data_IF_343484583869
#
_entry.id   IF_343484583869
#
_cell.length_a   1.000
_cell.length_b   1.000
_cell.length_c   1.000
_cell.angle_alpha   90.00
_cell.angle_beta   90.00
_cell.angle_gamma   90.00
#
_symmetry.space_group_name_H-M   'P 1'
#
loop_
_entity.id
_entity.type
_entity.pdbx_description
1 polymer ?
#
# COMPACT_ATOMS: atom_id res chain seq x y z
N UNK A 1 24.98 4.40 -4.23
CA UNK A 1 24.14 3.81 -5.15
C UNK A 1 23.09 4.55 -5.25
N UNK A 2 22.31 5.38 -4.43
CA UNK A 2 21.28 5.81 -4.48
C UNK A 2 21.10 7.05 -5.37
N UNK A 3 22.59 7.70 -5.04
CA UNK A 3 22.85 8.93 -6.14
C UNK A 3 22.77 9.03 -7.33
N UNK A 4 23.57 7.38 -7.88
CA UNK A 4 23.98 7.69 -9.48
C UNK A 4 22.30 7.15 -10.10
N UNK A 5 21.12 6.90 -9.28
CA UNK A 5 19.77 6.75 -9.74
C UNK A 5 19.08 7.89 -9.55
N UNK A 6 19.27 8.74 -8.87
CA UNK A 6 18.79 10.16 -9.06
C UNK A 6 19.27 10.84 -10.20
N UNK A 7 20.45 10.76 -10.64
CA UNK A 7 20.99 11.07 -11.58
C UNK A 7 20.22 10.50 -13.14
N UNK A 8 20.17 9.55 -12.84
CA UNK A 8 19.77 8.55 -14.24
C UNK A 8 18.35 8.95 -14.80
N UNK A 9 17.54 9.12 -12.99
CA UNK A 9 16.39 9.74 -13.51
C UNK A 9 16.00 11.22 -14.00
N UNK A 10 17.00 11.77 -13.06
CA UNK A 10 17.06 13.48 -14.08
C UNK A 10 17.28 13.41 -15.13
N UNK A 11 18.36 12.90 -15.89
CA UNK A 11 18.67 12.49 -17.18
C UNK A 11 17.68 12.31 -17.98
N UNK A 12 16.85 11.45 -17.54
CA UNK A 12 16.02 10.94 -18.35
C UNK A 12 14.30 11.73 -18.35
N UNK A 13 14.25 12.41 -17.51
CA UNK A 13 13.62 13.61 -16.98
C UNK A 13 13.79 14.78 -18.28
N UNK A 14 15.07 15.07 -18.40
CA UNK A 14 15.83 16.49 -19.37
C UNK A 14 15.21 15.80 -20.70
N UNK A 15 15.23 14.59 -21.22
CA UNK A 15 14.88 14.64 -22.24
C UNK A 15 13.78 14.43 -22.48
N UNK A 16 12.51 14.26 -21.43
CA UNK A 16 11.08 14.40 -21.66
C UNK A 16 10.95 15.91 -21.95
N UNK A 17 9.80 16.07 -22.55
CA UNK A 17 9.14 17.21 -23.24
C UNK A 17 8.78 18.01 -21.91
N UNK A 18 9.13 19.48 -21.88
CA UNK A 18 8.49 20.43 -21.15
C UNK A 18 7.12 20.70 -21.28
N UNK A 19 6.15 20.59 -19.97
CA UNK A 19 4.56 21.27 -20.59
C UNK A 19 3.97 19.91 -19.36
N UNK A 20 2.84 21.21 -18.88
CA UNK A 20 1.89 19.94 -18.14
C UNK A 20 1.27 18.95 -18.55
N UNK A 21 1.69 18.17 -19.90
CA UNK A 21 1.33 17.17 -20.41
C UNK A 21 2.89 15.95 -20.64
N UNK A 22 4.19 16.91 -20.23
CA UNK A 22 5.39 16.78 -20.43
C UNK A 22 5.92 16.00 -18.71
N UNK A 23 5.16 14.65 -18.37
CA UNK A 23 5.91 13.97 -17.31
C UNK A 23 6.05 12.46 -17.40
N UNK A 24 6.72 11.96 -16.61
CA UNK A 24 7.37 10.71 -16.69
C UNK A 24 6.76 9.87 -15.26
N UNK A 25 6.18 8.64 -15.91
CA UNK A 25 5.70 7.81 -14.99
C UNK A 25 6.45 6.92 -13.86
N UNK A 26 6.74 6.34 -12.80
CA UNK A 26 7.84 6.15 -12.41
C UNK A 26 7.43 4.37 -12.39
N UNK A 27 6.41 3.68 -12.75
CA UNK A 27 6.37 2.77 -13.24
C UNK A 27 7.43 2.61 -14.76
N UNK A 28 7.12 3.07 -15.53
CA UNK A 28 7.50 3.19 -17.00
C UNK A 28 9.12 3.79 -16.99
N UNK A 29 9.35 4.36 -16.00
CA UNK A 29 10.25 4.82 -15.68
C UNK A 29 11.76 3.79 -15.10
N UNK A 30 11.09 2.82 -14.57
CA UNK A 30 11.12 2.19 -13.39
C UNK A 30 12.12 0.93 -14.41
N UNK A 31 10.72 0.73 -15.25
CA UNK A 31 10.94 -0.42 -16.21
C UNK A 31 12.36 -0.01 -17.47
N UNK A 32 11.75 0.93 -17.76
CA UNK A 32 12.75 1.59 -18.95
C UNK A 32 14.34 1.67 -18.56
N UNK A 33 14.83 1.63 -17.04
CA UNK A 33 15.81 2.06 -16.46
C UNK A 33 16.06 0.17 -16.00
N UNK A 34 15.80 -0.67 -16.32
CA UNK A 34 15.64 -1.91 -15.70
C UNK A 34 16.04 -1.80 -14.03
N UNK A 35 15.14 -0.75 -13.43
CA UNK A 35 15.63 -0.77 -11.68
C UNK A 35 14.14 -1.19 -11.06
N UNK A 36 14.29 -1.77 -10.31
CA UNK A 36 12.83 -1.91 -9.45
C UNK A 36 12.21 -0.53 -9.23
N UNK A 37 10.93 -0.91 -8.60
CA UNK A 37 10.06 0.54 -8.55
C UNK A 37 10.16 0.97 -7.37
N UNK A 38 10.54 0.18 -6.36
CA UNK A 38 10.72 0.80 -4.91
C UNK A 38 12.50 1.73 -4.84
N UNK A 39 13.06 1.59 -5.36
CA UNK A 39 14.70 1.55 -5.80
C UNK A 39 14.28 3.19 -6.24
N UNK A 40 13.49 2.93 -7.11
CA UNK A 40 13.49 4.69 -8.10
C UNK A 40 12.67 4.92 -7.23
N UNK A 41 11.05 4.80 -6.37
CA UNK A 41 10.44 5.58 -5.52
C UNK A 41 10.77 6.45 -4.08
N UNK A 42 12.14 5.78 -4.10
CA UNK A 42 13.36 6.03 -2.96
C UNK A 42 13.97 7.13 -3.69
N UNK A 43 14.34 7.25 -4.57
CA UNK A 43 14.93 8.30 -5.41
C UNK A 43 14.14 9.39 -5.49
N UNK A 44 13.09 8.92 -5.91
CA UNK A 44 12.16 10.71 -6.19
C UNK A 44 11.95 10.96 -4.53
N UNK A 45 11.46 10.06 -3.71
CA UNK A 45 11.52 10.75 -2.25
C UNK A 45 12.59 11.93 -1.91
N UNK A 46 13.80 11.60 -2.21
CA UNK A 46 15.09 12.07 -2.37
C UNK A 46 15.17 13.41 -2.87
N UNK A 47 15.02 13.12 -4.13
CA UNK A 47 14.79 14.45 -4.76
C UNK A 47 13.88 15.69 -4.72
N UNK A 48 12.65 14.86 -4.14
CA UNK A 48 11.67 16.25 -3.36
C UNK A 48 12.02 16.45 -2.11
N UNK A 49 13.12 16.26 -1.25
CA UNK A 49 13.59 16.02 -0.14
C UNK A 49 14.80 17.21 -0.23
N UNK A 50 15.28 17.62 -1.71
CA UNK A 50 16.13 18.52 -1.54
C UNK A 50 15.58 19.75 -2.11
N UNK A 51 14.07 19.47 -1.83
CA UNK A 51 13.70 20.77 -2.81
C UNK A 51 13.21 20.72 -4.08
N UNK A 52 12.46 22.06 -4.92
CA UNK A 52 12.00 22.01 -6.00
C UNK A 52 12.37 21.69 -7.25
N UNK A 53 13.34 20.64 -7.09
CA UNK A 53 14.28 20.11 -8.13
C UNK A 53 13.43 19.19 -8.64
N UNK A 54 12.43 18.34 -8.22
CA UNK A 54 11.34 17.90 -9.12
C UNK A 54 10.28 18.25 -8.37
N UNK A 55 8.80 17.81 -9.24
CA UNK A 55 7.36 17.77 -8.59
C UNK A 55 6.96 16.14 -9.16
N UNK A 56 6.53 15.55 -7.84
CA UNK A 56 6.34 14.62 -7.71
C UNK A 56 4.71 14.22 -7.23
N UNK A 57 3.72 13.98 -8.28
CA UNK A 57 2.44 13.93 -8.04
C UNK A 57 2.35 12.34 -7.61
N UNK A 58 1.54 12.24 -7.01
CA UNK A 58 1.14 10.72 -6.71
C UNK A 58 0.01 10.14 -7.33
N UNK A 59 -0.44 9.10 -7.63
CA UNK A 59 -1.16 8.61 -8.55
C UNK A 59 -1.52 7.07 -8.01
N UNK A 60 -2.65 7.10 -7.76
CA UNK A 60 -2.82 5.97 -7.38
C UNK A 60 -3.95 4.68 -8.58
N UNK A 61 -3.73 3.59 -8.89
CA UNK A 61 -4.12 2.80 -9.65
C UNK A 61 -4.74 1.76 -9.63
N UNK A 62 -6.10 1.57 -9.32
CA UNK A 62 -6.36 -0.05 -8.60
C UNK A 62 -6.92 -0.94 -9.85
N UNK A 63 -6.02 -2.00 -9.47
CA UNK A 63 -5.99 -3.43 -10.83
C UNK A 63 -6.64 -4.23 -9.76
N UNK A 64 -7.62 -4.81 -10.38
CA UNK A 64 -8.25 -6.38 -9.44
C UNK A 64 -7.48 -7.61 -10.59
N UNK A 65 -6.88 -8.32 -9.28
CA UNK A 65 -6.05 -9.65 -9.59
C UNK A 65 -6.96 -10.92 -8.78
N UNK A 66 -6.65 -11.88 -9.55
CA UNK A 66 -7.24 -12.93 -9.22
C UNK A 66 -6.72 -13.81 -8.06
N UNK A 67 -6.80 -14.12 -6.99
CA UNK A 67 -6.25 -15.00 -5.50
C UNK A 67 -6.00 -16.07 -6.09
N UNK A 68 -4.95 -16.83 -5.13
CA UNK A 68 -4.84 -18.11 -5.31
C UNK A 68 -5.79 -19.28 -5.21
N UNK A 69 -7.01 -18.90 -4.67
CA UNK A 69 -8.30 -19.91 -4.37
C UNK A 69 -8.96 -19.08 -5.90
N UNK A 70 -9.17 -17.68 -6.73
CA UNK A 70 -9.61 -17.49 -7.65
C UNK A 70 -9.07 -18.13 -9.16
N UNK A 71 -8.11 -17.83 -8.56
CA UNK A 71 -6.72 -19.25 -9.84
C UNK A 71 -7.94 -20.43 -9.95
N UNK A 72 -7.38 -20.98 -8.49
CA UNK A 72 -8.23 -22.51 -8.74
C UNK A 72 -9.53 -22.38 -8.97
N UNK A 73 -10.31 -21.67 -8.75
CA UNK A 73 -11.34 -21.80 -9.58
C UNK A 73 -11.74 -21.65 -10.86
N UNK A 74 -10.96 -21.18 -11.44
CA UNK A 74 -10.76 -20.42 -12.43
C UNK A 74 -10.47 -21.68 -13.37
N UNK A 75 -9.63 -22.87 -13.16
CA UNK A 75 -9.09 -23.75 -13.69
C UNK A 75 -9.80 -25.13 -13.74
N UNK A 76 -10.43 -25.17 -12.64
CA UNK A 76 -10.65 -26.25 -11.65
C UNK A 76 -12.53 -26.23 -11.74
N UNK A 77 -13.24 -25.27 -11.50
CA UNK A 77 -14.46 -25.01 -11.67
C UNK A 77 -14.77 -24.34 -10.31
N UNK A 78 -15.60 -23.66 -9.67
CA UNK A 78 -16.19 -23.29 -8.10
C UNK A 78 -15.93 -24.58 -7.22
N UNK A 79 -15.70 -24.32 -6.12
CA UNK A 79 -16.64 -25.56 -5.51
C UNK A 79 -17.68 -25.99 -4.97
N UNK A 80 -18.90 -25.01 -5.59
CA UNK A 80 -20.50 -25.53 -6.03
C UNK A 80 -20.45 -26.08 -7.15
N UNK A 81 -19.83 -25.86 -8.22
CA UNK A 81 -19.84 -26.63 -9.52
C UNK A 81 -19.12 -27.85 -9.29
N UNK A 82 -17.77 -28.28 -9.02
CA UNK A 82 -17.09 -29.32 -8.67
C UNK A 82 -17.98 -30.45 -7.85
N UNK A 83 -18.72 -29.91 -6.36
CA UNK A 83 -20.07 -30.63 -5.84
C UNK A 83 -21.17 -30.83 -6.77
N UNK A 84 -21.57 -29.82 -7.73
CA UNK A 84 -22.47 -30.21 -8.71
C UNK A 84 -22.32 -31.00 -9.46
N UNK A 85 -20.93 -31.13 -10.19
CA UNK A 85 -20.27 -32.67 -10.86
C UNK A 85 -20.56 -33.42 -9.96
N UNK A 86 -20.19 -33.19 -8.83
CA UNK A 86 -20.10 -35.10 -8.45
C UNK A 86 -21.20 -35.66 -7.96
N UNK A 87 -22.22 -35.00 -8.10
CA UNK A 87 -23.71 -35.44 -7.67
C UNK A 87 -24.21 -36.05 -8.76
N UNK A 88 -24.50 -37.69 -8.85
CA UNK A 88 -24.81 -38.11 -9.88
C UNK A 88 -26.56 -37.94 -9.66
N UNK A 89 -26.59 -38.62 -10.97
CA UNK A 89 -28.40 -38.24 -11.32
C UNK A 89 -29.35 -38.95 -10.23
N UNK A 90 -29.17 -40.00 -9.70
CA UNK A 90 -29.79 -40.86 -8.87
C UNK A 90 -29.60 -40.31 -7.46
N UNK A 91 -28.67 -39.42 -7.46
CA UNK A 91 -28.40 -38.45 -5.92
C UNK A 91 -27.64 -39.02 -5.24
N UNK A 92 -26.87 -38.08 -4.64
CA UNK A 92 -26.08 -38.49 -3.73
C UNK A 92 -26.07 -38.23 -2.30
N UNK A 93 -26.05 -39.34 -1.35
CA UNK A 93 -25.65 -38.69 0.65
C UNK A 93 -25.11 -37.59 1.37
N UNK A 94 -25.85 -36.64 1.74
CA UNK A 94 -25.44 -35.78 2.07
C UNK A 94 -23.44 -35.98 2.72
N UNK A 95 -23.95 -37.16 3.83
CA UNK A 95 -22.64 -37.17 4.48
C UNK A 95 -21.21 -37.97 3.68
N UNK A 96 -21.68 -38.46 2.34
CA UNK A 96 -20.85 -38.37 1.14
C UNK A 96 -20.25 -37.19 0.21
N UNK A 97 -21.15 -36.12 0.07
CA UNK A 97 -21.12 -35.37 -0.43
C UNK A 97 -19.82 -33.81 0.40
N UNK A 98 -20.33 -34.07 1.84
CA UNK A 98 -18.93 -33.57 2.79
C UNK A 98 -18.34 -33.46 2.94
N UNK A 99 -17.98 -35.55 2.49
CA UNK A 99 -16.42 -35.54 2.67
C UNK A 99 -15.21 -34.69 1.69
N UNK A 100 -15.96 -34.37 0.40
CA UNK A 100 -15.44 -33.88 -0.72
C UNK A 100 -14.79 -32.41 -0.22
N UNK A 101 -13.15 -32.21 -1.02
CA UNK A 101 -13.01 -30.83 -0.01
C UNK A 101 -13.65 -29.47 -0.99
N UNK A 102 -13.63 -28.41 0.01
CA UNK A 102 -14.09 -27.64 0.34
C UNK A 102 -16.22 -27.82 -0.01
N UNK A 103 -16.25 -29.03 0.27
CA UNK A 103 -17.85 -29.40 -0.08
C UNK A 103 -19.03 -28.88 0.93
N UNK A 104 -18.45 -27.78 2.39
CA UNK A 104 -19.10 -27.15 3.21
C UNK A 104 -19.12 -26.01 2.80
N UNK A 105 -18.25 -25.42 2.27
CA UNK A 105 -18.79 -24.07 1.06
C UNK A 105 -19.35 -24.11 -0.17
N UNK A 106 -19.16 -24.91 -0.95
CA UNK A 106 -20.06 -25.53 -2.18
C UNK A 106 -21.55 -26.02 -1.58
N UNK A 107 -21.82 -26.47 -0.93
CA UNK A 107 -23.13 -26.71 -0.25
C UNK A 107 -24.00 -26.05 0.07
N UNK A 108 -23.48 -24.87 0.77
CA UNK A 108 -24.29 -23.75 1.19
C UNK A 108 -24.81 -22.86 0.49
N UNK A 109 -23.75 -22.69 -0.84
CA UNK A 109 -23.59 -21.88 -1.85
C UNK A 109 -24.82 -22.00 -2.97
N UNK A 110 -24.37 -23.80 -3.00
CA UNK A 110 -25.12 -24.37 -3.99
C UNK A 110 -26.55 -24.47 -4.08
N UNK A 111 -26.84 -24.49 -2.45
CA UNK A 111 -28.42 -24.53 -1.83
C UNK A 111 -29.18 -22.94 -2.15
N UNK A 112 -28.15 -21.88 -1.73
CA UNK A 112 -28.73 -20.21 -1.85
C UNK A 112 -28.91 -20.53 -3.56
N UNK A 113 -28.12 -20.69 -4.53
CA UNK A 113 -28.32 -20.46 -5.22
C UNK A 113 -29.26 -21.29 -6.48
N UNK A 114 -30.05 -22.69 -5.74
CA UNK A 114 -30.83 -23.39 -5.89
C UNK A 114 -30.61 -24.31 -7.17
N UNK A 115 -29.03 -24.75 -7.31
CA UNK A 115 -28.62 -26.06 -8.27
C UNK A 115 -28.23 -27.14 -7.27
N UNK A 116 -28.82 -27.30 -6.23
CA UNK A 116 -28.83 -28.82 -5.65
C UNK A 116 -30.44 -28.32 -5.17
N UNK A 117 -31.21 -29.80 -4.80
CA UNK A 117 -32.14 -30.18 -3.67
C UNK A 117 -32.22 -31.05 -2.97
N UNK A 118 -32.62 -30.86 -1.66
CA UNK A 118 -32.26 -31.88 -0.79
C UNK A 118 -33.76 -32.14 -0.29
N UNK A 119 -34.02 -33.74 -0.45
CA UNK A 119 -34.65 -34.69 -0.25
C UNK A 119 -34.28 -35.35 1.63
N UNK A 120 -35.27 -34.65 2.06
CA UNK A 120 -35.07 -35.44 3.50
C UNK A 120 -35.70 -37.26 3.78
N UNK A 121 -36.63 -37.30 2.74
CA UNK A 121 -37.50 -38.44 3.35
C UNK A 121 -37.11 -39.68 2.70
N UNK A 122 -35.71 -39.66 2.07
CA UNK A 122 -35.05 -40.91 1.26
C UNK A 122 -34.54 -41.87 1.92
N UNK A 123 -34.96 -43.72 1.73
CA UNK A 123 -34.32 -44.43 2.31
C UNK A 123 -33.00 -44.79 2.60
N UNK A 124 -31.93 -44.42 3.85
CA UNK A 124 -30.76 -44.17 3.88
C UNK A 124 -29.91 -42.42 4.19
N UNK A 125 -31.31 -41.66 4.65
CA UNK A 125 -30.93 -40.45 5.28
C UNK A 125 -30.94 -39.41 3.98
N UNK A 126 -30.77 -37.68 3.80
CA UNK A 126 -30.88 -36.97 3.16
C UNK A 126 -29.99 -36.95 1.95
N UNK A 127 -30.35 -36.94 0.95
CA UNK A 127 -30.32 -37.27 -0.36
C UNK A 127 -29.76 -35.59 -1.23
N UNK A 128 -29.07 -35.37 -1.98
CA UNK A 128 -28.83 -34.51 -3.05
C UNK A 128 -29.29 -34.38 -4.57
N UNK A 129 -30.08 -33.53 -4.77
CA UNK A 129 -30.24 -34.11 -6.38
C UNK A 129 -29.81 -32.85 -7.27
N UNK A 130 -29.31 -33.03 -8.47
CA UNK A 130 -28.89 -32.15 -9.61
C UNK A 130 -30.79 -31.17 -9.63
N UNK A 131 -29.98 -29.77 -10.18
CA UNK A 131 -31.01 -28.64 -10.92
C UNK A 131 -30.78 -28.26 -11.55
N UNK A 132 -30.46 -27.11 -11.95
CA UNK A 132 -30.02 -26.08 -13.46
C UNK A 132 -29.01 -25.44 -12.56
N UNK A 133 -28.10 -25.42 -13.29
CA UNK A 133 -26.71 -24.95 -13.06
C UNK A 133 -26.03 -24.02 -14.24
N UNK A 134 -25.68 -22.44 -14.04
CA UNK A 134 -25.06 -21.49 -14.94
C UNK A 134 -23.74 -20.90 -14.25
N UNK A 135 -22.33 -21.05 -15.03
CA UNK A 135 -21.47 -20.65 -14.02
C UNK A 135 -21.18 -18.94 -14.39
N UNK A 136 -22.01 -18.48 -13.60
CA UNK A 136 -21.80 -16.95 -13.32
C UNK A 136 -20.11 -16.52 -13.06
N UNK A 137 -19.87 -16.82 -12.08
CA UNK A 137 -18.83 -17.18 -11.38
C UNK A 137 -17.79 -17.29 -11.69
N UNK A 138 -17.28 -18.49 -13.01
CA UNK A 138 -16.09 -18.46 -13.57
C UNK A 138 -16.00 -17.55 -15.11
N UNK A 139 -17.32 -17.10 -15.43
CA UNK A 139 -17.25 -16.55 -16.49
C UNK A 139 -16.97 -15.05 -15.96
N UNK A 140 -17.09 -14.64 -14.48
CA UNK A 140 -16.91 -13.69 -14.38
C UNK A 140 -15.16 -13.40 -13.71
N UNK A 141 -14.80 -14.34 -12.95
CA UNK A 141 -13.34 -14.44 -13.40
C UNK A 141 -12.61 -14.71 -14.39
N UNK A 142 -13.03 -15.14 -15.33
CA UNK A 142 -12.25 -15.00 -16.60
C UNK A 142 -12.18 -13.93 -17.18
N UNK A 143 -13.01 -13.28 -17.39
CA UNK A 143 -13.30 -11.58 -17.55
C UNK A 143 -11.63 -10.60 -16.56
N UNK A 144 -11.85 -11.16 -15.27
CA UNK A 144 -11.08 -10.37 -14.91
C UNK A 144 -9.65 -11.15 -15.59
N UNK A 145 -9.68 -12.05 -15.37
CA UNK A 145 -8.20 -12.70 -16.15
C UNK A 145 -7.76 -12.26 -17.43
N UNK A 146 -9.18 -12.14 -18.09
CA UNK A 146 -8.38 -11.15 -19.51
C UNK A 146 -8.16 -9.76 -19.03
N UNK A 147 -8.07 -8.92 -18.01
CA UNK A 147 -7.67 -7.83 -17.49
C UNK A 147 -8.93 -7.17 -17.63
N UNK A 148 -10.08 -7.44 -18.29
CA UNK A 148 -11.46 -6.68 -17.98
C UNK A 148 -11.92 -6.62 -16.64
N UNK A 149 -11.38 -6.98 -15.52
CA UNK A 149 -12.13 -6.43 -14.13
C UNK A 149 -13.00 -5.42 -14.22
N UNK A 150 -12.67 -4.32 -15.09
CA UNK A 150 -13.16 -2.87 -14.73
C UNK A 150 -14.46 -3.22 -15.26
N UNK A 151 -15.33 -3.88 -16.19
CA UNK A 151 -16.41 -4.09 -16.62
C UNK A 151 -17.42 -4.74 -15.55
N UNK A 152 -17.11 -5.76 -14.80
CA UNK A 152 -17.79 -6.18 -13.40
C UNK A 152 -18.74 -4.90 -12.84
N UNK A 153 -20.22 -5.66 -12.66
CA UNK A 153 -20.40 -4.84 -11.65
C UNK A 153 -20.06 -4.74 -10.47
N UNK A 154 -20.39 -3.24 -9.49
CA UNK A 154 -19.92 -3.24 -8.45
C UNK A 154 -20.56 -4.40 -7.31
N UNK A 155 -21.63 -4.95 -7.42
CA UNK A 155 -22.25 -6.25 -6.78
C UNK A 155 -21.76 -7.15 -7.05
N UNK A 156 -21.09 -7.71 -8.16
CA UNK A 156 -20.50 -8.80 -8.61
C UNK A 156 -18.99 -8.45 -7.53
N UNK A 157 -18.18 -7.50 -8.00
CA UNK A 157 -16.73 -7.15 -7.17
C UNK A 157 -16.65 -7.31 -5.91
N UNK A 158 -17.79 -6.67 -5.23
CA UNK A 158 -18.20 -7.05 -3.74
C UNK A 158 -18.13 -8.34 -3.15
N UNK A 159 -19.00 -9.32 -3.55
CA UNK A 159 -19.18 -10.25 -3.65
C UNK A 159 -18.23 -11.43 -4.09
N UNK A 160 -17.63 -11.31 -4.65
CA UNK A 160 -16.36 -11.64 -5.55
C UNK A 160 -15.41 -11.26 -4.10
N UNK A 161 -14.85 -10.46 -3.64
CA UNK A 161 -13.94 -9.76 -2.78
C UNK A 161 -14.24 -10.74 -1.51
N UNK A 162 -15.38 -10.59 -1.18
CA UNK A 162 -15.60 -10.75 0.15
C UNK A 162 -16.19 -12.46 0.38
N UNK A 163 -16.01 -13.74 -0.73
CA UNK A 163 -15.55 -14.93 -1.40
C UNK A 163 -13.96 -14.93 -1.28
N UNK A 164 -13.20 -13.76 -1.18
CA UNK A 164 -11.60 -14.00 -1.30
C UNK A 164 -11.02 -14.19 -2.18
N UNK A 165 -12.21 -14.73 -3.84
CA UNK A 165 -11.64 -14.68 -4.84
C UNK A 165 -10.96 -13.67 -5.78
N UNK A 166 -11.25 -12.32 -5.54
CA UNK A 166 -10.39 -10.88 -6.07
C UNK A 166 -9.44 -10.44 -4.71
N UNK A 167 -8.53 -10.19 -5.61
CA UNK A 167 -7.77 -9.23 -4.80
C UNK A 167 -7.72 -7.78 -4.99
N UNK A 168 -8.04 -6.73 -4.46
CA UNK A 168 -7.94 -5.39 -5.02
C UNK A 168 -6.60 -4.69 -4.72
N UNK A 169 -5.56 -5.17 -6.10
CA UNK A 169 -4.64 -4.79 -5.78
C UNK A 169 -4.31 -2.81 -6.07
N UNK A 170 -3.69 -2.06 -4.90
CA UNK A 170 -3.48 -0.68 -5.22
C UNK A 170 -1.76 -0.32 -5.39
N UNK A 171 -2.19 0.11 -7.05
CA UNK A 171 -0.27 0.76 -7.38
C UNK A 171 0.04 1.58 -7.37
N UNK A 172 0.38 2.33 -6.66
CA UNK A 172 1.03 3.42 -6.03
C UNK A 172 2.11 3.88 -7.34
N UNK A 173 1.54 4.85 -7.64
CA UNK A 173 2.77 5.24 -8.77
C UNK A 173 2.98 6.86 -8.68
N UNK A 174 3.77 7.49 -9.14
CA UNK A 174 3.76 8.84 -9.25
C UNK A 174 4.09 9.61 -10.68
N UNK A 175 3.84 10.48 -10.77
CA UNK A 175 3.32 11.44 -12.19
C UNK A 175 5.11 12.37 -11.80
N UNK A 176 6.40 11.90 -12.53
CA UNK A 176 7.13 13.00 -12.24
C UNK A 176 7.33 14.17 -13.42
N UNK A 177 7.51 15.03 -12.69
CA UNK A 177 7.65 16.65 -13.67
C UNK A 177 8.92 17.32 -13.21
N UNK A 178 9.58 18.28 -14.55
CA UNK A 178 10.50 19.05 -13.79
C UNK A 178 10.18 20.16 -12.52
N UNK A 179 10.63 20.25 -11.45
CA UNK A 179 10.70 21.46 -10.97
C UNK A 179 10.96 22.95 -11.05
N UNK A 180 10.62 24.02 -10.54
CA UNK A 180 10.99 25.18 -10.66
C UNK A 180 12.97 25.10 -10.52
N UNK A 181 13.64 24.32 -9.90
CA UNK A 181 14.90 24.43 -9.56
C UNK A 181 15.36 23.51 -10.58
N UNK A 182 14.98 22.80 -11.46
CA UNK A 182 15.52 21.66 -12.02
C UNK A 182 16.96 22.12 -12.35
N UNK A 183 17.96 20.80 -11.90
CA UNK A 183 19.64 20.84 -11.89
C UNK A 183 19.63 19.43 -12.59
N UNK A 184 20.34 18.98 -13.55
CA UNK A 184 21.02 17.79 -14.04
C UNK A 184 21.77 17.50 -13.12
N UNK A 185 22.65 17.99 -12.42
CA UNK A 185 22.90 17.85 -11.73
C UNK A 185 22.52 18.08 -9.88
N UNK A 186 22.50 17.01 -9.08
CA UNK A 186 22.50 17.10 -7.71
C UNK A 186 23.41 17.67 -6.85
N UNK A 187 23.18 18.87 -6.33
CA UNK A 187 24.12 19.62 -5.58
C UNK A 187 23.48 19.29 -4.34
N UNK A 188 24.04 18.42 -3.15
CA UNK A 188 23.24 18.27 -2.22
C UNK A 188 23.80 19.55 -1.28
N UNK A 189 22.79 20.18 -1.03
CA UNK A 189 22.86 21.59 0.28
C UNK A 189 23.63 20.88 1.10
N UNK A 190 24.28 21.53 1.84
CA UNK A 190 25.21 21.41 2.92
C UNK A 190 24.54 21.49 4.25
N UNK A 191 24.25 20.71 5.24
CA UNK A 191 23.84 21.48 6.58
C UNK A 191 23.63 21.97 7.68
N UNK A 192 25.47 22.16 7.64
CA UNK A 192 26.13 22.34 8.63
C UNK A 192 27.67 23.24 8.48
N UNK A 193 27.84 24.27 8.37
CA UNK A 193 28.96 25.57 8.61
C UNK A 193 30.19 24.44 9.30
N UNK A 194 30.76 23.74 7.93
CA UNK A 194 32.24 23.10 9.12
C UNK A 194 33.28 23.97 8.57
N UNK A 195 34.37 23.60 9.81
CA UNK A 195 35.55 25.02 9.95
C UNK A 195 36.30 24.71 8.59
N UNK A 196 36.56 23.76 7.86
CA UNK A 196 36.95 23.88 7.00
C UNK A 196 36.64 24.44 5.98
N UNK A 197 35.43 24.83 5.63
CA UNK A 197 34.39 25.46 4.48
C UNK A 197 35.24 27.18 5.32
N UNK A 198 34.64 27.40 6.16
CA UNK A 198 35.13 28.76 6.97
C UNK A 198 36.72 28.95 6.54
N UNK A 199 38.04 28.45 6.77
CA UNK A 199 39.40 28.32 6.39
C UNK A 199 39.35 28.45 4.40
N UNK A 200 38.18 27.93 3.90
CA UNK A 200 38.61 27.76 2.17
C UNK A 200 37.79 28.83 1.83
N UNK A 201 36.80 29.48 2.33
CA UNK A 201 35.81 30.08 2.29
C UNK A 201 34.79 29.47 1.16
N UNK A 202 34.72 28.55 0.69
CA UNK A 202 33.82 27.94 0.28
C UNK A 202 32.90 28.06 0.48
N UNK A 203 32.06 28.37 2.07
CA UNK A 203 30.90 28.40 2.12
C UNK A 203 30.15 30.13 1.92
N UNK A 204 31.07 30.46 0.62
CA UNK A 204 29.71 31.82 0.40
C UNK A 204 28.97 31.35 -1.09
N UNK A 205 29.60 29.76 -1.78
CA UNK A 205 29.28 29.61 -2.83
C UNK A 205 28.27 28.46 -2.85
N UNK A 206 28.28 27.61 -1.81
CA UNK A 206 27.51 26.83 -1.69
C UNK A 206 26.28 26.71 -1.34
N UNK A 207 25.22 26.37 -1.91
CA UNK A 207 23.73 26.53 -1.47
C UNK A 207 23.86 25.91 0.45
N UNK A 208 23.02 26.50 1.45
CA UNK A 208 22.76 25.57 3.00
C UNK A 208 21.66 25.08 2.28
N UNK A 209 21.14 24.14 3.24
CA UNK A 209 19.58 23.79 3.58
C UNK A 209 18.95 25.01 4.37
N UNK A 210 18.25 25.37 4.43
CA UNK A 210 17.13 26.36 5.41
C UNK A 210 17.16 25.34 6.21
N UNK A 211 17.03 26.20 7.93
CA UNK A 211 16.74 25.59 9.00
C UNK A 211 15.42 25.84 9.19
N UNK A 212 15.08 24.89 10.01
CA UNK A 212 13.33 24.84 9.94
C UNK A 212 13.78 25.29 11.40
N UNK A 213 13.21 26.77 11.62
CA UNK A 213 12.82 27.30 12.87
C UNK A 213 11.24 26.97 13.47
N UNK A 214 10.68 25.74 12.79
CA UNK A 214 9.24 25.24 13.74
C UNK A 214 9.92 24.17 14.58
N UNK A 215 11.19 23.62 14.22
CA UNK A 215 11.16 22.56 15.23
C UNK A 215 11.83 22.58 16.27
N UNK A 216 11.56 21.75 17.59
CA UNK A 216 12.13 22.07 18.74
C UNK A 216 13.49 21.57 19.50
N UNK A 217 14.67 22.10 19.74
CA UNK A 217 15.75 21.90 19.07
C UNK A 217 16.03 20.70 20.48
N UNK A 218 17.34 20.60 20.26
CA UNK A 218 17.83 19.47 21.23
C UNK A 218 17.94 19.97 22.68
N UNK A 219 17.04 19.65 23.83
CA UNK A 219 17.35 20.40 25.15
C UNK A 219 18.61 20.15 25.42
N UNK A 220 19.66 20.69 26.26
CA UNK A 220 20.57 20.74 26.48
C UNK A 220 20.92 19.48 27.84
N UNK A 221 21.75 19.04 27.59
CA UNK A 221 21.86 18.27 28.88
C UNK A 221 22.44 18.77 29.88
N UNK A 222 21.31 19.34 30.91
CA UNK A 222 21.37 19.83 32.21
C UNK A 222 21.47 19.48 33.40
N UNK A 223 21.37 19.14 34.59
CA UNK A 223 21.67 18.47 36.06
C UNK A 223 20.06 18.72 35.97
N UNK A 224 19.27 18.09 36.72
CA UNK A 224 17.87 18.02 37.02
C UNK A 224 17.85 18.47 38.87
N UNK A 225 17.54 19.16 39.47
CA UNK A 225 16.78 19.37 41.11
C UNK A 225 15.79 18.16 41.28
N UNK A 226 15.52 17.33 41.75
CA UNK A 226 14.58 16.72 42.31
C UNK A 226 13.47 17.87 42.71
N UNK A 227 12.05 17.36 42.15
CA UNK A 227 11.14 18.20 42.18
C UNK A 227 10.63 18.94 43.48
N UNK A 228 10.82 17.64 44.45
CA UNK A 228 9.59 17.62 46.02
C UNK A 228 11.44 18.75 46.87
N UNK A 229 12.81 18.58 46.30
CA UNK A 229 13.82 19.36 47.14
C UNK A 229 13.30 20.77 46.54
N UNK A 230 13.65 21.31 45.31
CA UNK A 230 13.10 22.17 44.48
C UNK A 230 11.95 22.99 45.54
N UNK A 231 11.24 22.52 45.40
CA UNK A 231 9.79 23.34 45.98
C UNK A 231 9.80 22.91 47.70
N UNK A 232 10.63 22.08 48.47
CA UNK A 232 11.16 22.09 49.71
C UNK A 232 12.16 24.03 50.32
N UNK A 233 13.11 23.22 48.99
CA UNK A 233 14.10 24.56 49.54
C UNK A 233 13.16 25.76 49.13
N UNK A 234 12.69 26.40 48.07
CA UNK A 234 11.87 26.94 47.85
C UNK A 234 11.02 28.09 49.23
N UNK A 235 9.87 26.79 49.71
CA UNK A 235 9.22 27.25 50.46
C UNK A 235 9.91 27.27 51.82
N UNK A 236 10.99 26.67 52.01
CA UNK A 236 11.54 26.89 53.41
C UNK A 236 12.30 28.21 53.27
N UNK A 237 12.51 28.79 52.54
CA UNK A 237 13.64 30.19 52.02
C UNK A 237 12.18 31.19 51.97
N UNK A 238 10.93 31.08 51.68
CA UNK A 238 10.43 32.32 51.82
C UNK A 238 9.97 31.94 52.93
N UNK A 239 9.21 31.01 53.30
CA UNK A 239 8.74 31.04 54.76
C UNK A 239 9.78 32.23 55.98
N UNK A 240 11.08 31.70 55.92
CA UNK A 240 12.16 31.34 57.08
C UNK A 240 12.52 33.45 56.51
N UNK A 241 12.41 33.61 55.08
CA UNK A 241 13.00 34.93 54.81
C UNK A 241 12.39 36.00 54.98
N UNK A 242 10.74 35.81 55.09
CA UNK A 242 9.84 36.83 55.11
C UNK A 242 9.48 36.80 57.04
N UNK A 243 10.24 35.87 57.37
CA UNK A 243 9.75 36.26 59.34
C UNK A 243 11.49 36.94 59.68
N UNK A 244 12.18 37.05 58.93
CA UNK A 244 13.10 37.63 58.95
C UNK A 244 13.08 39.56 59.21
N UNK A 245 12.01 39.43 57.92
CA UNK A 245 11.86 41.09 57.41
C UNK A 245 10.78 41.86 58.11
N UNK A 246 9.88 40.54 59.04
CA UNK A 246 9.00 41.11 59.67
C UNK A 246 9.40 41.02 61.56
N UNK A 247 10.80 41.24 61.54
CA UNK A 247 11.68 41.41 62.87
C UNK A 247 12.19 42.19 62.68
#
# INVERSE_FOLDING_TARGET
ERDGQSGLLLQRLERAAPGPDGGLCSLEAAAALGLDHQTLVGAVKSLQALGEVIEAETRATTRWELSAEGSEVLRDGSPEVRLFNSVPADGLPQSEAMKLPGAQVGFSKAMANKWLRLDKGAPGGPRIFRAVMQDEVQSSLRQVHEGNGDSLSERERTDLKRRKLLLEVTLKSYWIRKGSAFSTAVVRQETDLTPEMIATGSWRKLPFKAYNFSALGLPPSCGHLHPLLKVHRDAHRQLCGELLLEL
#
